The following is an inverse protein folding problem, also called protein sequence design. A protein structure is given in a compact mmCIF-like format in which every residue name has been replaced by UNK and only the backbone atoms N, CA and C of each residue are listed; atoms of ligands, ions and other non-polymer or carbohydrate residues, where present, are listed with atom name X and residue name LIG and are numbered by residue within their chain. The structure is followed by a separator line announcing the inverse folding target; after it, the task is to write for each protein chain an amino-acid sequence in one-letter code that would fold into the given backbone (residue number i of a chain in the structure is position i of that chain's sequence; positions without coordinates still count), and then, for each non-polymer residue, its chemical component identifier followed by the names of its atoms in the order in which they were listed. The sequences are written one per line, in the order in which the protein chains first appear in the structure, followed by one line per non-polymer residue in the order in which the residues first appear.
data_IF_751476122222
#
_entry.id   IF_751476122222
#
_cell.length_a   1.000
_cell.length_b   1.000
_cell.length_c   1.000
_cell.angle_alpha   90.00
_cell.angle_beta   90.00
_cell.angle_gamma   90.00
#
_symmetry.space_group_name_H-M   'P 1'
#
loop_
_entity.id
_entity.type
_entity.pdbx_description
1 polymer ?
#
# COMPACT_ATOMS: atom_id res chain seq x y z
N UNK A 1 2.90 -9.70 -21.39
CA UNK A 1 4.43 -9.25 -21.31
C UNK A 1 5.10 -9.49 -19.66
N UNK A 2 6.26 -10.29 -20.03
CA UNK A 2 6.41 -10.60 -18.60
C UNK A 2 7.09 -9.31 -17.64
N UNK A 3 6.72 -9.48 -16.49
CA UNK A 3 7.06 -8.45 -15.67
C UNK A 3 8.30 -8.82 -15.11
N UNK A 4 9.13 -7.48 -15.09
CA UNK A 4 10.37 -7.35 -15.06
C UNK A 4 10.55 -6.68 -13.33
N UNK A 5 9.87 -5.89 -13.01
CA UNK A 5 9.73 -4.89 -11.86
C UNK A 5 8.66 -5.46 -10.97
N UNK A 6 8.75 -5.47 -9.59
CA UNK A 6 7.46 -5.11 -8.73
C UNK A 6 7.70 -4.55 -7.90
N UNK A 7 6.74 -3.71 -7.30
CA UNK A 7 6.92 -2.71 -6.93
C UNK A 7 5.17 -2.59 -5.62
N UNK A 8 5.94 -2.68 -4.79
CA UNK A 8 5.26 -2.77 -3.44
C UNK A 8 4.58 -1.06 -2.52
N UNK A 9 3.63 -0.97 -2.59
CA UNK A 9 3.03 -0.37 -1.61
C UNK A 9 3.33 -0.91 -0.17
N UNK A 10 2.98 0.14 0.88
CA UNK A 10 3.88 -0.14 2.27
C UNK A 10 2.72 -0.27 3.13
N UNK A 11 1.87 0.51 3.73
CA UNK A 11 1.10 0.38 4.70
C UNK A 11 -0.18 -0.50 3.94
N UNK A 12 -0.73 -1.67 5.26
CA UNK A 12 -1.82 -2.36 5.32
C UNK A 12 -0.98 -3.73 3.88
N UNK A 13 0.27 -3.20 3.29
CA UNK A 13 0.50 -4.32 2.04
C UNK A 13 2.06 -4.84 2.76
N UNK A 14 2.52 -4.35 3.10
CA UNK A 14 4.42 -4.54 3.76
C UNK A 14 3.86 -4.56 5.59
N UNK A 15 3.18 -3.79 5.88
CA UNK A 15 3.43 -3.29 7.25
C UNK A 15 2.19 -3.84 7.39
N UNK A 16 1.85 -4.08 8.63
CA UNK A 16 0.53 -3.45 9.15
C UNK A 16 0.27 -2.49 10.55
N UNK A 17 -0.42 -2.07 9.88
CA UNK A 17 -0.86 -0.46 10.47
C UNK A 17 -1.98 -0.60 12.05
N UNK A 18 -1.95 -2.19 12.38
CA UNK A 18 -2.54 -2.18 13.47
C UNK A 18 -2.31 -1.42 14.57
N UNK A 19 -0.95 -1.76 14.97
CA UNK A 19 -0.33 -0.86 16.13
C UNK A 19 -0.43 0.95 15.84
N UNK A 20 -0.22 1.12 15.18
CA UNK A 20 -0.06 2.57 14.95
C UNK A 20 -1.79 3.38 14.78
N UNK A 21 -2.56 2.59 14.09
CA UNK A 21 -3.98 3.04 14.76
C UNK A 21 -4.86 3.11 16.00
N UNK A 22 -4.49 1.87 16.51
CA UNK A 22 -4.11 2.08 18.19
C UNK A 22 -3.89 3.19 19.27
N UNK A 23 -2.70 3.09 18.34
CA UNK A 23 -2.13 4.51 19.33
C UNK A 23 -2.98 5.85 18.83
N UNK A 24 -2.86 5.74 17.30
CA UNK A 24 -4.28 7.62 16.95
C UNK A 24 -5.45 7.46 17.34
N UNK A 25 -5.84 5.76 17.84
CA UNK A 25 -7.29 5.69 18.39
C UNK A 25 -7.34 6.62 20.20
N UNK A 26 -6.05 5.94 20.57
CA UNK A 26 -5.35 6.45 22.22
C UNK A 26 -5.31 8.05 22.27
N UNK A 27 -5.22 8.59 21.27
CA UNK A 27 -4.41 9.80 21.43
C UNK A 27 -5.99 10.56 21.09
N UNK A 28 -6.66 10.20 20.06
CA UNK A 28 -8.52 10.96 20.00
C UNK A 28 -9.02 10.24 20.96
N UNK A 29 -8.75 9.92 22.11
CA UNK A 29 -9.69 9.49 23.30
C UNK A 29 -10.70 8.73 23.31
N UNK A 30 -10.63 7.93 21.69
CA UNK A 30 -11.56 6.60 21.57
C UNK A 30 -10.58 5.09 21.74
N UNK A 31 -11.58 4.40 21.71
CA UNK A 31 -11.15 2.83 21.25
C UNK A 31 -10.94 2.44 19.89
N UNK A 32 -9.80 1.61 19.67
CA UNK A 32 -9.26 1.58 18.46
C UNK A 32 -10.25 0.63 17.56
N UNK A 33 -11.52 -0.60 18.63
CA UNK A 33 -12.91 -0.86 17.67
C UNK A 33 -13.68 -0.24 17.25
N UNK A 34 -14.04 1.44 18.23
CA UNK A 34 -14.63 2.70 17.42
C UNK A 34 -13.98 3.17 16.33
N UNK A 35 -13.32 3.77 16.49
CA UNK A 35 -12.27 4.16 15.48
C UNK A 35 -12.17 3.19 14.09
N UNK A 36 -11.88 1.86 14.10
CA UNK A 36 -11.41 1.32 12.87
C UNK A 36 -13.58 1.00 12.43
N UNK A 37 -14.86 0.71 13.18
CA UNK A 37 -15.95 1.01 13.18
C UNK A 37 -16.30 2.20 11.98
N UNK A 38 -15.55 3.34 12.40
CA UNK A 38 -15.71 4.99 12.06
C UNK A 38 -14.97 4.68 10.39
N UNK A 39 -13.89 4.20 10.34
CA UNK A 39 -13.16 3.79 9.44
C UNK A 39 -13.91 3.09 8.17
N UNK A 40 -14.50 1.80 8.62
CA UNK A 40 -15.28 0.99 7.79
C UNK A 40 -16.51 1.75 6.98
N UNK A 41 -16.75 2.77 7.76
CA UNK A 41 -18.21 3.20 7.51
C UNK A 41 -17.58 4.39 6.09
N UNK A 42 -16.55 5.07 6.64
CA UNK A 42 -16.12 5.66 4.89
C UNK A 42 -15.69 5.41 4.33
N UNK A 43 -14.72 3.74 4.05
CA UNK A 43 -14.40 2.88 3.29
C UNK A 43 -15.82 2.84 2.28
N UNK A 44 -17.08 1.80 3.28
CA UNK A 44 -18.35 1.07 2.64
C UNK A 44 -19.17 2.65 1.53
N UNK A 45 -18.79 4.07 1.90
CA UNK A 45 -19.07 4.79 1.53
C UNK A 45 -18.64 5.59 0.34
N UNK A 46 -17.53 5.07 0.03
CA UNK A 46 -16.71 5.78 -1.35
C UNK A 46 -15.76 6.83 -0.42
N UNK A 47 -15.67 7.28 0.91
CA UNK A 47 -15.24 8.63 1.07
C UNK A 47 -13.82 8.40 1.61
N UNK A 48 -13.06 9.39 1.91
CA UNK A 48 -11.77 9.99 2.40
C UNK A 48 -11.59 9.29 3.66
N UNK A 49 -11.28 8.06 3.86
CA UNK A 49 -10.61 7.66 5.58
C UNK A 49 -10.89 8.72 6.40
N UNK A 50 -10.16 9.92 6.69
CA UNK A 50 -10.10 11.28 7.08
C UNK A 50 -11.45 11.87 7.95
N UNK A 51 -12.57 11.90 6.78
CA UNK A 51 -13.40 12.00 7.53
C UNK A 51 -13.98 11.43 8.90
N UNK A 52 -13.51 9.85 9.38
CA UNK A 52 -13.84 9.35 10.06
C UNK A 52 -14.03 10.56 11.41
N UNK A 53 -12.78 11.44 11.36
CA UNK A 53 -13.07 12.58 12.74
C UNK A 53 -13.95 13.46 13.03
N UNK A 54 -14.45 13.58 11.40
CA UNK A 54 -15.88 14.40 11.71
C UNK A 54 -16.81 13.45 12.48
N UNK A 55 -17.11 11.91 11.46
CA UNK A 55 -18.11 11.08 11.70
C UNK A 55 -18.16 11.34 13.59
N UNK A 56 -16.62 10.56 14.26
CA UNK A 56 -16.95 10.53 15.38
C UNK A 56 -17.10 12.41 16.70
N UNK A 57 -17.10 12.87 16.10
CA UNK A 57 -16.76 14.14 16.65
C UNK A 57 -15.76 14.86 17.44
N UNK A 58 -14.60 14.24 16.91
CA UNK A 58 -13.16 14.59 17.38
C UNK A 58 -11.96 15.42 16.44
N UNK A 59 -11.29 15.53 17.31
CA UNK A 59 -10.25 16.49 16.47
C UNK A 59 -9.24 15.35 15.79
N UNK A 60 -8.84 15.67 14.42
CA UNK A 60 -7.37 14.64 13.69
C UNK A 60 -6.37 14.61 15.28
N UNK A 61 -6.16 13.69 15.80
CA UNK A 61 -5.09 13.48 16.47
C UNK A 61 -4.10 13.58 15.57
N UNK A 62 -2.44 14.06 16.23
CA UNK A 62 -1.28 13.80 15.56
C UNK A 62 -1.08 12.49 15.22
N UNK A 63 -0.56 11.58 14.34
CA UNK A 63 -0.24 10.47 13.61
C UNK A 63 1.32 10.17 13.94
N UNK A 64 1.86 9.16 14.27
CA UNK A 64 2.90 9.13 14.38
C UNK A 64 3.05 7.57 13.35
N UNK A 65 3.81 7.65 11.99
CA UNK A 65 3.74 6.58 11.39
C UNK A 65 4.72 5.40 12.13
N UNK A 66 5.14 3.91 11.87
CA UNK A 66 6.10 3.70 12.28
C UNK A 66 6.33 2.76 11.65
N UNK A 67 7.04 1.56 11.04
CA UNK A 67 7.94 0.71 10.47
C UNK A 67 8.18 -0.62 11.39
N UNK A 68 7.75 -0.83 12.34
CA UNK A 68 7.93 -1.68 13.50
C UNK A 68 6.89 -3.25 13.39
N UNK A 69 5.60 -3.45 12.53
CA UNK A 69 4.66 -4.24 12.82
C UNK A 69 5.22 -4.77 11.18
N UNK A 70 5.87 -5.57 10.79
CA UNK A 70 5.86 -6.03 9.44
C UNK A 70 5.01 -7.07 9.66
N UNK A 71 4.10 -7.58 8.28
CA UNK A 71 3.69 -8.75 7.95
C UNK A 71 4.78 -10.11 8.00
N UNK A 72 4.13 -10.97 8.51
CA UNK A 72 4.98 -12.38 8.52
C UNK A 72 5.92 -12.71 6.65
N UNK A 73 5.00 -12.24 6.20
CA UNK A 73 5.22 -12.84 4.91
C UNK A 73 6.10 -11.89 3.73
N UNK A 74 6.09 -10.66 4.41
CA UNK A 74 6.64 -9.22 3.72
C UNK A 74 7.97 -9.39 3.29
N UNK A 75 8.79 -9.72 4.52
CA UNK A 75 10.23 -9.50 3.80
C UNK A 75 11.27 -11.14 3.51
N UNK A 76 10.47 -11.99 3.92
CA UNK A 76 10.56 -13.33 2.43
C UNK A 76 10.09 -13.07 1.78
N UNK A 77 8.66 -12.65 1.06
CA UNK A 77 8.46 -12.36 -0.54
C UNK A 77 10.10 -11.40 -1.26
N UNK A 78 10.13 -10.37 -0.40
CA UNK A 78 10.89 -9.43 -0.77
C UNK A 78 11.91 -10.16 -1.50
N UNK A 79 12.68 -10.60 -0.21
CA UNK A 79 14.11 -11.83 -0.97
C UNK A 79 13.81 -12.63 -2.03
N UNK A 80 12.48 -13.50 -2.03
CA UNK A 80 12.33 -14.38 -2.98
C UNK A 80 12.10 -13.98 -4.37
N UNK A 81 11.30 -12.75 -4.39
CA UNK A 81 11.52 -12.21 -5.69
C UNK A 81 12.62 -11.72 -6.06
N UNK A 82 13.52 -11.42 -5.58
CA UNK A 82 15.26 -10.85 -5.59
C UNK A 82 15.80 -11.74 -6.13
N UNK A 83 15.53 -12.87 -5.33
CA UNK A 83 16.68 -14.00 -5.76
C UNK A 83 16.22 -14.83 -7.03
N UNK A 84 14.68 -14.31 -7.60
CA UNK A 84 14.10 -15.19 -9.10
C UNK A 84 14.04 -13.79 -9.82
N UNK A 85 15.14 -12.88 -9.75
CA UNK A 85 15.68 -11.89 -10.24
C UNK A 85 14.74 -10.46 -11.08
N UNK A 86 13.33 -10.51 -9.93
CA UNK A 86 12.82 -9.23 -10.17
C UNK A 86 13.53 -7.93 -9.70
N UNK A 87 13.22 -6.89 -10.32
CA UNK A 87 13.61 -5.80 -9.62
C UNK A 87 12.61 -5.63 -8.45
N UNK A 88 12.76 -5.02 -7.61
CA UNK A 88 11.48 -4.74 -5.94
C UNK A 88 11.83 -3.57 -5.31
N UNK A 89 11.16 -3.07 -5.64
CA UNK A 89 11.12 -1.53 -5.49
C UNK A 89 10.06 -1.28 -4.06
N UNK A 90 9.74 -0.19 -3.39
CA UNK A 90 8.67 -0.18 -2.57
C UNK A 90 8.46 1.37 -2.94
N UNK A 91 6.54 1.63 -2.65
CA UNK A 91 6.12 3.29 -2.80
C UNK A 91 5.37 3.39 -2.66
N UNK A 92 4.55 4.78 -1.57
CA UNK A 92 3.48 4.90 -0.84
C UNK A 92 3.34 6.34 -0.45
N UNK A 93 1.78 6.00 0.05
CA UNK A 93 1.53 8.00 0.49
C UNK A 93 2.48 7.90 2.08
N UNK A 94 3.78 7.66 1.73
CA UNK A 94 4.51 7.74 3.12
C UNK A 94 5.69 8.84 3.73
N UNK A 95 5.54 9.37 4.91
CA UNK A 95 6.86 9.94 5.30
C UNK A 95 8.32 9.46 4.73
N UNK A 96 9.11 10.58 4.50
CA UNK A 96 10.03 10.41 3.98
C UNK A 96 11.20 9.13 4.72
N UNK A 97 11.56 9.24 5.76
CA UNK A 97 12.07 8.54 6.69
C UNK A 97 12.08 6.72 6.39
N UNK A 98 10.54 6.55 5.87
CA UNK A 98 9.93 5.69 5.36
C UNK A 98 11.11 5.00 4.22
N UNK A 99 11.69 5.45 3.54
CA UNK A 99 12.84 5.44 2.95
C UNK A 99 13.80 5.09 3.19
N UNK A 100 14.47 5.29 4.36
CA UNK A 100 15.85 4.87 4.66
C UNK A 100 15.53 3.33 5.49
N UNK A 101 14.55 3.18 5.90
CA UNK A 101 13.99 2.08 6.50
C UNK A 101 13.69 1.01 5.44
N UNK A 102 13.29 1.30 4.51
CA UNK A 102 13.01 0.31 2.98
C UNK A 102 14.53 0.24 2.18
N UNK A 103 14.80 1.56 1.91
CA UNK A 103 16.50 0.91 1.17
C UNK A 103 17.05 -0.53 1.68
N UNK A 104 17.58 -0.69 2.72
CA UNK A 104 18.62 -2.37 2.58
C UNK A 104 17.39 -3.03 2.29
N UNK A 105 16.35 -3.31 1.82
CA UNK A 105 15.64 -4.36 1.87
C UNK A 105 15.28 -4.35 0.13
N UNK A 106 14.87 -3.53 -0.50
CA UNK A 106 14.50 -3.48 -1.54
C UNK A 106 15.96 -2.68 -2.57
N UNK A 107 15.05 -2.87 -4.14
CA UNK A 107 16.35 -1.77 -5.07
C UNK A 107 16.46 -0.54 -4.90
N UNK A 108 15.00 -0.13 -5.18
CA UNK A 108 14.42 1.45 -5.29
C UNK A 108 13.50 1.24 -4.24
N UNK A 109 13.22 2.82 -3.30
CA UNK A 109 12.33 3.20 -2.38
C UNK A 109 11.54 4.65 -2.98
N UNK A 110 10.71 5.05 -2.56
CA UNK A 110 10.10 6.39 -2.75
C UNK A 110 9.09 6.69 -2.26
N UNK A 111 8.69 7.73 -1.61
CA UNK A 111 7.42 8.35 -0.85
C UNK A 111 6.99 9.49 -1.69
N UNK A 112 5.73 9.34 -1.20
CA UNK A 112 4.78 11.01 -1.74
C UNK A 112 5.62 11.82 -0.97
N UNK A 113 6.19 11.73 0.22
CA UNK A 113 6.59 12.90 0.99
C UNK A 113 7.62 13.73 0.23
N UNK A 114 8.68 12.84 -0.31
CA UNK A 114 9.81 13.50 -1.35
C UNK A 114 9.37 13.37 -2.53
N UNK A 115 8.48 12.91 -3.11
CA UNK A 115 8.01 13.05 -4.51
C UNK A 115 6.99 14.25 -4.71
N UNK A 116 6.24 14.76 -3.67
CA UNK A 116 5.39 15.88 -3.60
C UNK A 116 4.15 15.73 -4.35
N UNK A 117 3.98 14.66 -4.87
CA UNK A 117 2.99 13.94 -5.55
C UNK A 117 2.24 12.30 -4.64
N UNK A 118 0.95 12.41 -4.78
CA UNK A 118 0.50 11.48 -3.43
C UNK A 118 -0.19 9.93 -4.89
N UNK A 119 -0.63 8.80 -4.15
CA UNK A 119 -1.86 8.31 -4.95
C UNK A 119 -3.19 8.91 -4.51
N UNK A 120 -4.54 8.46 -5.37
CA UNK A 120 -4.00 7.82 -6.34
C UNK A 120 -3.35 8.67 -7.56
N UNK A 121 -3.11 9.84 -7.79
CA UNK A 121 -2.52 10.71 -8.94
C UNK A 121 -1.97 9.63 -9.99
N UNK A 122 -2.02 10.12 -11.30
CA UNK A 122 -1.16 9.76 -12.31
C UNK A 122 -0.27 10.06 -12.60
N UNK A 123 0.22 11.36 -11.63
CA UNK A 123 1.44 11.83 -11.35
C UNK A 123 2.82 10.83 -10.67
N UNK A 124 2.19 10.16 -9.34
CA UNK A 124 2.33 9.28 -8.54
C UNK A 124 3.19 7.90 -9.21
N UNK A 125 2.19 7.26 -9.85
CA UNK A 125 2.42 5.83 -11.11
C UNK A 125 3.22 6.56 -12.18
N UNK A 126 3.36 7.66 -12.38
CA UNK A 126 4.48 7.89 -13.63
C UNK A 126 6.16 7.92 -12.74
N UNK A 127 5.90 8.28 -11.57
CA UNK A 127 7.44 8.43 -10.50
C UNK A 127 7.89 6.86 -10.26
N UNK A 128 6.35 5.88 -9.74
CA UNK A 128 6.93 4.92 -10.14
C UNK A 128 7.26 3.67 -11.47
N UNK A 129 6.82 4.46 -12.39
CA UNK A 129 7.52 3.96 -13.53
C UNK A 129 8.88 4.32 -13.22
N UNK A 130 9.21 5.83 -13.28
CA UNK A 130 10.94 5.91 -13.29
C UNK A 130 11.14 5.29 -12.17
N UNK A 131 10.90 4.81 -10.96
CA UNK A 131 11.76 4.66 -10.29
C UNK A 131 11.96 2.40 -10.57
N UNK A 132 10.91 1.93 -10.67
CA UNK A 132 11.16 0.52 -11.68
C UNK A 132 12.21 0.97 -12.55
N UNK A 133 12.03 1.68 -13.57
CA UNK A 133 12.86 1.70 -14.65
C UNK A 133 12.62 0.75 -16.06
N UNK A 134 11.37 0.61 -15.62
CA UNK A 134 10.81 -0.25 -17.01
C UNK A 134 9.02 0.26 -17.53
N UNK A 135 8.99 -0.43 -18.54
CA UNK A 135 7.27 -0.08 -19.31
C UNK A 135 6.67 -0.28 -18.07
N UNK A 136 5.25 0.79 -17.99
CA UNK A 136 4.81 0.04 -17.15
C UNK A 136 4.25 -0.97 -17.45
N UNK A 137 3.84 -1.98 -18.37
CA UNK A 137 3.11 -2.73 -18.77
C UNK A 137 4.30 -4.13 -18.23
N UNK A 138 5.08 -3.84 -17.83
CA UNK A 138 6.45 -4.38 -17.40
C UNK A 138 6.79 -4.86 -15.59
N UNK A 139 5.59 -3.88 -15.11
CA UNK A 139 5.51 -3.17 -13.86
C UNK A 139 4.45 -4.19 -12.82
N UNK A 140 4.28 -4.92 -12.02
CA UNK A 140 3.63 -5.08 -10.92
C UNK A 140 3.58 -4.19 -9.45
N UNK A 141 2.30 -3.43 -9.63
CA UNK A 141 1.85 -2.78 -8.01
C UNK A 141 1.36 -3.74 -7.43
N UNK A 142 1.98 -3.87 -6.33
CA UNK A 142 1.10 -4.95 -5.00
C UNK A 142 0.72 -3.60 -3.86
N UNK A 143 -0.69 -3.67 -4.04
CA UNK A 143 -1.04 -2.93 -2.67
C UNK A 143 -2.66 -3.32 -2.11
N UNK A 144 -3.33 -3.48 -0.99
CA UNK A 144 -4.17 -3.68 -0.19
C UNK A 144 -5.71 -2.61 -0.90
N UNK A 145 -5.02 -1.02 -1.64
CA UNK A 145 -6.40 -0.93 -2.07
C UNK A 145 -7.22 -0.36 -3.64
N UNK A 146 -8.13 -0.65 -3.59
CA UNK A 146 -8.50 -0.42 -4.73
C UNK A 146 -8.81 0.75 -5.47
N UNK A 147 -9.25 1.86 -4.73
CA UNK A 147 -9.31 2.70 -4.96
C UNK A 147 -7.58 3.78 -4.95
N UNK A 148 -6.86 3.01 -4.28
CA UNK A 148 -5.63 3.89 -4.29
C UNK A 148 -4.15 3.40 -4.99
N UNK A 149 -4.51 2.07 -5.63
CA UNK A 149 -3.68 1.36 -5.87
C UNK A 149 -4.21 0.61 -6.72
N UNK A 150 -4.79 -0.16 -7.04
CA UNK A 150 -5.09 -0.94 -7.97
C UNK A 150 -5.81 -0.13 -9.08
N UNK A 151 -6.65 0.07 -9.04
CA UNK A 151 -7.33 0.91 -10.09
C UNK A 151 -6.17 2.28 -10.86
N UNK A 152 -5.82 3.24 -10.09
CA UNK A 152 -4.48 3.70 -10.62
C UNK A 152 -3.45 2.95 -11.43
N UNK A 153 -2.83 1.81 -10.90
CA UNK A 153 -1.99 1.12 -11.33
C UNK A 153 -2.40 0.48 -12.63
N UNK A 154 -3.94 -0.10 -12.99
CA UNK A 154 -3.87 -0.57 -14.25
C UNK A 154 -4.78 1.09 -15.31
N UNK A 155 -4.71 1.62 -15.08
CA UNK A 155 -4.81 2.77 -15.83
C UNK A 155 -3.67 3.39 -16.00
N UNK A 156 -2.49 3.37 -15.29
CA UNK A 156 -0.78 3.43 -15.67
C UNK A 156 -0.55 2.78 -16.47
N UNK A 157 -1.48 1.54 -16.95
CA UNK A 157 -0.84 0.26 -17.67
C UNK A 157 -0.23 -0.81 -17.32
N UNK A 158 -0.03 -0.92 -15.86
CA UNK A 158 0.55 -1.62 -15.36
C UNK A 158 -0.23 -3.13 -14.84
N UNK A 159 0.87 -3.62 -14.30
CA UNK A 159 -0.38 -5.51 -13.47
C UNK A 159 -0.40 -4.61 -12.37
N UNK A 160 -1.69 -4.86 -11.83
CA UNK A 160 -2.22 -4.56 -10.68
C UNK A 160 -2.57 -5.71 -9.80
N UNK A 161 -1.66 -5.93 -8.65
CA UNK A 161 -2.47 -7.10 -8.01
C UNK A 161 -2.69 -6.49 -6.81
N UNK A 162 -3.79 -7.12 -6.10
CA UNK A 162 -4.47 -6.93 -4.85
C UNK A 162 -4.24 -7.69 -3.67
N UNK A 163 -3.66 -7.46 -3.16
CA UNK A 163 -3.51 -8.30 -1.57
C UNK A 163 -4.66 -7.80 -0.60
N UNK A 164 -5.49 -8.78 -0.37
CA UNK A 164 -6.40 -8.93 0.67
C UNK A 164 -6.30 -8.43 1.91
N UNK A 165 -5.94 -7.31 2.60
CA UNK A 165 -5.36 -7.21 3.80
C UNK A 165 -5.62 -5.54 4.59
N UNK A 166 -6.07 -5.38 5.75
CA UNK A 166 -6.36 -4.17 6.24
C UNK A 166 -7.78 -4.24 5.86
N UNK A 167 -8.43 -2.88 6.78
CA UNK A 167 -10.33 -2.72 6.10
C UNK A 167 -10.38 -2.85 4.87
N UNK A 168 -9.33 -1.97 4.29
CA UNK A 168 -9.47 -1.26 2.74
C UNK A 168 -9.50 -2.76 1.31
N UNK A 169 -8.56 -3.71 1.73
CA UNK A 169 -8.30 -5.02 1.02
C UNK A 169 -9.82 -5.93 1.61
N UNK A 170 -9.99 -6.15 2.56
CA UNK A 170 -11.39 -6.48 2.87
C UNK A 170 -12.52 -5.79 2.44
N UNK A 171 -12.78 -4.64 2.60
CA UNK A 171 -13.90 -3.64 2.30
C UNK A 171 -14.27 -3.39 0.54
N UNK A 172 -13.33 -3.39 0.04
CA UNK A 172 -13.30 -3.18 -1.82
C UNK A 172 -13.11 -4.24 -2.17
N UNK A 173 -13.53 -4.23 -3.48
CA UNK A 173 -13.76 -5.19 -4.53
C UNK A 173 -13.35 -4.99 -5.72
N UNK A 174 -11.88 -5.78 -5.87
CA UNK A 174 -10.98 -5.24 -7.16
C UNK A 174 -11.72 -5.80 -8.62
N UNK A 175 -11.17 -4.89 -9.54
CA UNK A 175 -11.66 -5.38 -10.81
C UNK A 175 -11.34 -6.93 -11.07
N UNK A 176 -11.99 -7.51 -12.41
CA UNK A 176 -11.63 -8.34 -13.13
C UNK A 176 -10.24 -8.63 -13.27
N UNK A 177 -9.67 -7.52 -13.75
CA UNK A 177 -8.54 -7.20 -14.65
C UNK A 177 -7.31 -7.45 -13.38
N UNK A 178 -7.09 -7.25 -11.96
CA UNK A 178 -6.50 -7.53 -11.36
C UNK A 178 -6.32 -8.85 -10.26
N UNK A 179 -4.99 -9.22 -10.18
CA UNK A 179 -4.62 -10.55 -9.49
C UNK A 179 -4.97 -10.66 -8.69
N UNK A 180 -5.64 -11.08 -7.59
CA UNK A 180 -5.87 -11.60 -6.59
C UNK A 180 -5.35 -12.42 -5.39
N UNK A 181 -4.81 -11.93 -4.75
CA UNK A 181 -3.84 -12.59 -3.31
C UNK A 181 -4.32 -12.51 -1.93
N UNK A 182 -3.99 -13.09 -1.13
CA UNK A 182 -4.13 -13.13 0.43
C UNK A 182 -3.00 -13.49 1.18
N UNK A 183 -1.57 -13.71 0.59
CA UNK A 183 -0.52 -13.84 0.63
C UNK A 183 0.28 -13.32 -0.01
N UNK A 184 1.09 -12.26 0.78
CA UNK A 184 2.60 -12.27 -0.34
C UNK A 184 3.43 -13.58 -0.79
N UNK A 185 3.11 -14.61 -0.10
CA UNK A 185 3.45 -15.86 -0.47
C UNK A 185 3.10 -16.51 -1.70
N UNK A 186 2.15 -16.37 -2.46
CA UNK A 186 1.25 -16.52 -3.28
C UNK A 186 1.80 -15.57 -4.33
N UNK A 187 2.37 -14.65 -4.46
CA UNK A 187 3.01 -13.40 -5.60
C UNK A 187 4.06 -13.59 -6.79
N UNK A 188 4.87 -14.89 -6.20
CA UNK A 188 5.65 -15.28 -7.24
C UNK A 188 5.35 -15.86 -7.99
N UNK A 189 4.00 -16.80 -8.19
CA UNK A 189 3.70 -17.91 -8.58
C UNK A 189 2.46 -17.20 -9.44
N UNK A 190 1.82 -15.88 -9.42
CA UNK A 190 0.99 -15.51 -9.87
C UNK A 190 1.24 -14.67 -10.83
N UNK A 191 2.34 -14.10 -11.02
CA UNK A 191 3.31 -13.10 -12.07
C UNK A 191 3.33 -13.80 -13.22
N UNK A 192 2.71 -13.09 -14.36
CA UNK A 192 2.60 -13.03 -15.69
C UNK A 192 4.45 -13.08 -15.94
#
# INVERSE_FOLDING_TARGET
MAVEAVVFDVGETLVDETGMWTRVAAAGGVTPFTLMAGIGVTIARGRPHNEVWGLLGIEHPPGTWTMEDWYPDARPCLERLRAAGYRVCASGNTPAFVEDELAPLVDAVGSSARWGVEKPSAAFFARVAELAGTEPARIAYVGDRVDNDVLPALEAGMVAVHVRRGPWGFLQEPPQAAIRIRSLDELPEVLP
#
